data_IF_132613399726
#
_entry.id   IF_132613399726
#
_cell.length_a   1.000
_cell.length_b   1.000
_cell.length_c   1.000
_cell.angle_alpha   90.00
_cell.angle_beta   90.00
_cell.angle_gamma   90.00
#
_symmetry.space_group_name_H-M   'P 1'
#
loop_
_entity.id
_entity.type
_entity.pdbx_description
1 polymer ?
#
# COMPACT_ATOMS: atom_id res chain seq x y z
N UNK A 1 7.67 6.65 28.68
CA UNK A 1 6.69 5.92 28.55
C UNK A 1 6.60 5.37 27.20
N UNK A 2 6.29 4.06 27.77
CA UNK A 2 6.71 2.71 26.74
C UNK A 2 5.63 2.76 25.20
N UNK A 3 6.21 2.87 24.15
CA UNK A 3 5.63 1.42 23.55
C UNK A 3 6.11 1.72 21.95
N UNK A 4 6.84 0.78 21.46
CA UNK A 4 7.00 0.73 19.79
C UNK A 4 5.62 -0.18 20.18
N UNK A 5 4.31 0.37 19.43
CA UNK A 5 3.85 -0.60 19.44
C UNK A 5 3.22 -0.34 17.69
N UNK A 6 3.49 -0.84 16.87
CA UNK A 6 3.01 -0.61 15.29
C UNK A 6 3.65 -1.65 14.96
N UNK A 7 3.72 -2.69 15.42
CA UNK A 7 3.99 -4.04 14.90
C UNK A 7 2.01 -4.34 14.74
N UNK A 8 2.02 -3.41 13.90
CA UNK A 8 0.60 -3.49 13.85
C UNK A 8 -0.16 -4.68 12.53
N UNK A 9 -0.72 -5.51 13.48
CA UNK A 9 -1.34 -6.99 13.47
C UNK A 9 -1.28 -7.61 11.58
N UNK A 10 0.59 -7.85 11.58
CA UNK A 10 0.77 -8.32 10.65
C UNK A 10 -0.41 -9.89 10.46
N UNK A 11 -0.76 -10.13 9.38
CA UNK A 11 -1.51 -11.36 9.09
C UNK A 11 -0.28 -12.52 8.43
N UNK A 12 0.10 -13.68 8.56
CA UNK A 12 0.64 -14.53 7.77
C UNK A 12 0.08 -14.46 5.84
N UNK A 13 1.46 -13.40 5.27
CA UNK A 13 1.07 -13.14 4.29
C UNK A 13 1.39 -11.87 4.04
N UNK A 14 1.08 -10.98 5.07
CA UNK A 14 1.03 -9.19 5.16
C UNK A 14 2.84 -8.91 4.91
N UNK A 15 3.45 -8.03 3.84
CA UNK A 15 4.02 -7.03 3.76
C UNK A 15 4.39 -5.73 4.15
N UNK A 16 5.70 -5.57 5.25
CA UNK A 16 5.84 -4.25 5.59
C UNK A 16 6.78 -3.45 4.88
N UNK A 17 6.49 -2.68 4.26
CA UNK A 17 7.19 -1.73 3.09
C UNK A 17 7.44 -0.53 3.89
N UNK A 18 8.99 -0.43 4.28
CA UNK A 18 9.85 0.36 5.12
C UNK A 18 10.32 1.76 4.08
N UNK A 19 9.86 2.04 3.11
CA UNK A 19 10.22 3.05 2.24
C UNK A 19 9.42 3.95 2.18
N UNK A 20 8.44 4.20 2.70
CA UNK A 20 7.82 4.97 3.41
C UNK A 20 6.09 4.87 4.06
N UNK A 21 6.27 5.84 4.92
CA UNK A 21 5.51 5.92 6.11
C UNK A 21 3.69 5.47 5.49
N UNK A 22 3.58 5.73 4.63
CA UNK A 22 2.40 5.56 3.95
C UNK A 22 2.20 5.45 2.35
N UNK A 23 1.40 4.74 1.82
CA UNK A 23 1.11 5.08 0.14
C UNK A 23 0.55 6.28 0.11
N UNK A 24 -0.38 6.86 0.58
CA UNK A 24 -0.72 8.08 0.33
C UNK A 24 -1.76 8.46 0.52
N UNK A 25 -2.71 9.27 0.88
CA UNK A 25 -4.35 9.23 0.39
C UNK A 25 -4.54 10.17 -0.75
N UNK A 26 -5.53 9.79 -1.63
CA UNK A 26 -6.12 10.85 -2.31
C UNK A 26 -6.98 10.34 -2.77
N UNK A 27 -8.15 11.63 -3.39
CA UNK A 27 -9.49 11.19 -4.06
C UNK A 27 -9.30 10.21 -4.98
N UNK A 28 -8.40 9.95 -5.60
CA UNK A 28 -7.97 9.26 -7.24
C UNK A 28 -6.40 8.53 -6.61
N UNK A 29 -6.11 6.93 -6.21
CA UNK A 29 -5.42 6.67 -5.93
C UNK A 29 -5.41 5.63 -7.40
N UNK A 30 -3.74 5.58 -8.19
CA UNK A 30 -3.67 4.31 -8.56
C UNK A 30 -2.53 2.79 -8.43
N UNK A 31 -2.92 1.76 -8.51
CA UNK A 31 -1.50 0.51 -7.78
C UNK A 31 -1.23 0.28 -9.33
N UNK A 32 -0.11 0.00 -9.31
CA UNK A 32 0.30 -0.53 -10.70
C UNK A 32 1.10 -1.73 -10.06
N UNK A 33 0.99 -3.06 -10.92
CA UNK A 33 2.12 -4.28 -10.69
C UNK A 33 3.05 -4.44 -12.11
N UNK A 34 4.76 -4.03 -11.52
CA UNK A 34 5.46 -5.03 -12.72
C UNK A 34 5.77 -6.13 -12.16
N UNK A 35 6.31 -7.21 -12.89
CA UNK A 35 7.23 -8.09 -13.07
C UNK A 35 9.00 -7.50 -12.82
N UNK A 36 9.80 -8.33 -12.90
CA UNK A 36 10.88 -8.15 -12.39
C UNK A 36 11.78 -7.55 -14.00
N UNK A 37 11.34 -7.68 -14.92
CA UNK A 37 11.51 -7.16 -16.59
C UNK A 37 10.96 -5.33 -16.86
N UNK A 38 10.21 -5.27 -15.41
CA UNK A 38 9.66 -4.26 -15.30
C UNK A 38 8.67 -4.00 -16.46
N UNK A 39 7.73 -4.81 -16.90
CA UNK A 39 6.18 -5.56 -17.82
C UNK A 39 5.40 -4.99 -16.58
N UNK A 40 3.91 -4.19 -17.27
CA UNK A 40 2.96 -4.19 -16.17
C UNK A 40 2.32 -5.56 -16.30
N UNK A 41 1.81 -5.99 -15.11
CA UNK A 41 1.01 -7.36 -15.52
C UNK A 41 -0.88 -6.80 -14.69
N UNK A 42 -0.30 -5.76 -14.03
CA UNK A 42 -1.75 -5.08 -13.16
C UNK A 42 -2.30 -3.83 -12.97
N UNK A 43 -3.05 -3.51 -12.97
CA UNK A 43 -3.44 -2.26 -12.65
C UNK A 43 -5.02 -1.99 -11.84
N UNK A 44 -4.69 -1.26 -10.73
CA UNK A 44 -6.18 -0.89 -9.70
C UNK A 44 -6.06 1.04 -9.82
N UNK A 45 -7.77 1.24 -10.47
CA UNK A 45 -7.68 2.49 -10.11
C UNK A 45 -8.29 3.02 -8.75
N UNK A 46 -8.32 3.69 -7.84
CA UNK A 46 -9.75 3.58 -6.95
C UNK A 46 -10.05 4.56 -6.69
N UNK A 47 -11.34 5.44 -7.14
CA UNK A 47 -11.62 6.89 -7.00
C UNK A 47 -12.86 7.12 -5.70
N UNK A 48 -12.13 7.71 -4.79
CA UNK A 48 -13.34 8.04 -3.31
C UNK A 48 -14.22 8.78 -3.98
N UNK A 49 -15.92 7.61 -3.89
CA UNK A 49 -16.96 8.67 -3.90
C UNK A 49 -17.16 9.18 -2.60
N UNK A 50 -17.40 10.24 -2.57
CA UNK A 50 -17.82 11.02 -1.65
C UNK A 50 -19.27 11.25 -1.49
N UNK A 51 -20.46 10.70 -0.70
CA UNK A 51 -21.44 10.73 -1.00
C UNK A 51 -22.41 12.70 0.22
#
# INVERSE_FOLDING_TARGET
>A
VYAKSQEALALPGDLVYEGAETWGASNRATTILYNESGQERARIEETASFQ
#
